data_IF_013661778393
#
_entry.id   IF_013661778393
#
_cell.length_a   1.000
_cell.length_b   1.000
_cell.length_c   1.000
_cell.angle_alpha   90.00
_cell.angle_beta   90.00
_cell.angle_gamma   90.00
#
_symmetry.space_group_name_H-M   'P 1'
#
loop_
_entity.id
_entity.type
_entity.pdbx_description
1 polymer ?
#
# COMPACT_ATOMS: atom_id res chain seq x y z
N UNK A 1 -1.79 8.54 -32.71
CA UNK A 1 -1.41 7.85 -31.55
C UNK A 1 -2.29 8.65 -30.17
N UNK A 2 -2.97 8.18 -29.49
CA UNK A 2 -3.08 9.26 -27.99
C UNK A 2 -1.88 9.07 -27.18
N UNK A 3 -1.18 9.89 -26.39
CA UNK A 3 -0.01 9.76 -25.29
C UNK A 3 -0.97 9.17 -24.27
N UNK A 4 -0.52 8.58 -23.27
CA UNK A 4 -1.14 7.99 -22.06
C UNK A 4 0.04 8.43 -20.89
N UNK A 5 -0.18 9.31 -20.15
CA UNK A 5 0.87 9.52 -18.57
C UNK A 5 0.27 8.55 -17.60
N UNK A 6 1.36 7.76 -17.16
CA UNK A 6 0.78 6.57 -16.16
C UNK A 6 1.27 7.18 -14.76
N UNK A 7 0.69 7.41 -14.11
CA UNK A 7 0.26 8.00 -12.58
C UNK A 7 0.17 6.73 -11.55
N UNK A 8 1.38 5.98 -11.30
CA UNK A 8 0.91 5.00 -10.00
C UNK A 8 0.83 5.42 -8.61
N UNK A 9 0.37 5.24 -7.73
CA UNK A 9 -0.08 5.43 -6.31
C UNK A 9 -0.25 4.12 -5.25
N UNK A 10 0.50 4.52 -4.03
CA UNK A 10 0.27 3.28 -2.59
C UNK A 10 -0.61 4.12 -2.27
N UNK A 11 -1.57 2.84 -1.87
CA UNK A 11 -2.87 3.15 -1.14
C UNK A 11 -2.60 3.63 -0.04
N UNK A 12 -1.91 3.76 0.90
CA UNK A 12 -1.38 4.06 2.14
C UNK A 12 -0.47 5.49 2.29
N UNK A 13 -0.11 6.07 1.04
CA UNK A 13 0.16 7.05 0.91
C UNK A 13 -1.28 8.23 1.33
N UNK A 14 -0.71 9.30 2.43
CA UNK A 14 -1.58 10.09 2.63
C UNK A 14 -2.31 10.92 1.26
N UNK A 15 -3.99 11.31 1.20
CA UNK A 15 -4.50 11.80 0.61
C UNK A 15 -3.83 13.05 -0.29
N UNK A 16 -2.94 13.98 0.43
CA UNK A 16 -2.26 15.12 0.10
C UNK A 16 -0.77 14.58 -0.76
N UNK A 17 -0.61 13.64 -0.54
CA UNK A 17 0.83 13.33 -1.03
C UNK A 17 0.61 13.19 -2.80
N UNK A 18 -0.80 12.41 -2.62
CA UNK A 18 -1.40 11.66 -4.07
C UNK A 18 -1.69 12.79 -4.71
N UNK A 19 -2.43 13.80 -4.40
CA UNK A 19 -3.07 15.01 -4.21
C UNK A 19 -2.10 16.07 -5.34
N UNK A 20 -0.43 16.34 -4.51
CA UNK A 20 0.38 17.39 -5.25
C UNK A 20 1.21 16.57 -6.29
N UNK A 21 1.26 15.06 -5.71
CA UNK A 21 2.27 14.43 -6.84
C UNK A 21 0.68 14.72 -8.06
N UNK A 22 -0.28 14.35 -8.33
CA UNK A 22 -1.09 13.86 -9.07
C UNK A 22 -1.67 15.18 -9.59
N UNK A 23 -1.42 16.54 -9.16
CA UNK A 23 -1.45 17.74 -9.32
C UNK A 23 -0.28 18.60 -10.56
N UNK A 24 0.65 18.05 -10.15
CA UNK A 24 1.83 18.29 -10.74
C UNK A 24 2.17 16.95 -11.95
N UNK A 25 1.78 15.88 -11.92
CA UNK A 25 1.71 14.87 -13.34
C UNK A 25 0.86 15.51 -14.03
N UNK A 26 -0.82 15.08 -13.54
CA UNK A 26 -1.73 15.61 -14.53
C UNK A 26 -1.69 16.79 -15.42
N UNK A 27 -0.51 17.42 -15.01
CA UNK A 27 -0.55 18.98 -15.69
C UNK A 27 -0.24 18.49 -17.24
N UNK A 28 -1.25 19.59 -18.03
CA UNK A 28 -1.63 19.32 -19.68
C UNK A 28 -2.18 18.09 -20.40
N UNK A 29 -2.62 16.74 -19.00
CA UNK A 29 -3.88 16.39 -19.76
C UNK A 29 -4.81 16.63 -19.88
N UNK A 30 -5.42 16.17 -21.05
CA UNK A 30 -6.49 16.70 -21.31
C UNK A 30 -8.02 15.80 -20.65
N UNK A 31 -7.53 15.00 -20.05
CA UNK A 31 -8.75 13.90 -19.19
C UNK A 31 -8.18 13.41 -18.00
N UNK A 32 -8.48 12.82 -17.48
CA UNK A 32 -7.88 11.59 -16.00
C UNK A 32 -9.01 10.55 -16.19
N UNK A 33 -8.39 9.76 -16.51
CA UNK A 33 -8.50 8.56 -15.94
C UNK A 33 -8.18 7.58 -14.79
N UNK A 34 -8.75 7.69 -13.90
CA UNK A 34 -8.72 6.66 -12.85
C UNK A 34 -9.20 4.97 -12.71
N UNK A 35 -8.16 4.63 -11.97
CA UNK A 35 -8.19 2.70 -11.49
C UNK A 35 -9.42 3.42 -10.08
N UNK A 36 -10.63 2.98 -10.73
CA UNK A 36 -12.25 3.01 -9.81
C UNK A 36 -13.02 1.79 -10.25
N UNK A 37 -12.85 0.58 -9.88
CA UNK A 37 -13.95 -0.51 -9.95
C UNK A 37 -15.17 -0.48 -9.70
N UNK A 38 -16.23 -0.73 -10.87
CA UNK A 38 -17.64 -0.28 -10.28
C UNK A 38 -18.34 -1.83 -10.58
N UNK A 39 -19.04 -2.12 -9.28
CA UNK A 39 -19.67 -3.68 -9.34
C UNK A 39 -21.08 -3.27 -9.87
N UNK A 40 -20.87 -3.96 -11.07
CA UNK A 40 -21.74 -3.57 -12.47
C UNK A 40 -22.14 -2.26 -12.74
N UNK A 41 -22.72 -2.73 -14.13
CA UNK A 41 -23.68 -0.96 -14.31
C UNK A 41 -24.94 -0.67 -13.75
N UNK A 42 -25.71 -1.98 -13.43
CA UNK A 42 -26.65 -1.46 -12.84
C UNK A 42 -26.72 -2.36 -11.62
N UNK A 43 -27.77 -2.39 -10.81
CA UNK A 43 -28.45 -3.01 -9.60
C UNK A 43 -28.70 -4.20 -9.86
N UNK A 44 -29.09 -5.00 -10.75
CA UNK A 44 -29.19 -5.82 -11.47
C UNK A 44 -28.33 -6.61 -11.89
N UNK A 45 -27.30 -6.03 -12.72
CA UNK A 45 -26.14 -6.73 -12.94
C UNK A 45 -25.08 -7.01 -11.94
N UNK A 46 -24.93 -5.91 -10.83
CA UNK A 46 -24.26 -5.94 -9.43
C UNK A 46 -24.33 -7.41 -8.66
N UNK A 47 -26.09 -7.12 -8.99
CA UNK A 47 -26.89 -8.23 -7.96
C UNK A 47 -26.42 -10.05 -8.69
N UNK A 48 -26.78 -9.65 -10.02
CA UNK A 48 -26.12 -10.69 -10.89
C UNK A 48 -24.50 -11.37 -10.80
N UNK A 49 -24.00 -10.13 -10.59
CA UNK A 49 -22.60 -10.58 -9.85
C UNK A 49 -22.43 -11.33 -9.00
N UNK A 50 -22.91 -10.53 -8.21
CA UNK A 50 -22.82 -11.23 -6.79
C UNK A 50 -23.66 -12.61 -6.43
N UNK A 51 -24.11 -12.96 -7.24
CA UNK A 51 -24.96 -14.31 -6.79
C UNK A 51 -24.14 -15.17 -7.71
N UNK A 52 -23.73 -14.90 -8.61
CA UNK A 52 -22.33 -15.64 -9.35
C UNK A 52 -21.74 -16.50 -9.14
N UNK A 53 -20.95 -15.35 -8.15
CA UNK A 53 -19.62 -15.22 -7.33
C UNK A 53 -19.64 -15.13 -5.58
N UNK A 54 -20.50 -15.88 -5.11
CA UNK A 54 -20.46 -15.23 -3.63
C UNK A 54 -19.25 -15.31 -2.38
N UNK A 55 -18.44 -16.40 -3.11
CA UNK A 55 -17.17 -17.15 -2.27
C UNK A 55 -16.51 -16.23 -2.89
N UNK A 56 -16.14 -15.16 -3.67
CA UNK A 56 -15.36 -14.51 -4.05
C UNK A 56 -15.48 -12.49 -3.53
N UNK A 57 -17.04 -12.84 -3.74
CA UNK A 57 -17.66 -11.70 -3.13
C UNK A 57 -17.45 -11.63 -1.79
N UNK A 58 -17.68 -12.41 -0.60
CA UNK A 58 -17.62 -12.24 0.08
C UNK A 58 -16.25 -12.36 0.75
N UNK A 59 -15.14 -12.65 0.34
CA UNK A 59 -13.86 -13.04 0.44
C UNK A 59 -13.02 -11.53 0.21
N UNK A 60 -13.86 -10.44 -1.13
CA UNK A 60 -13.09 -9.48 -1.24
C UNK A 60 -13.95 -8.07 -0.55
N UNK A 61 -14.99 -8.38 0.17
CA UNK A 61 -15.60 -7.07 1.25
C UNK A 61 -14.97 -7.51 2.16
N UNK A 62 -14.30 -8.42 2.80
CA UNK A 62 -13.69 -9.16 3.91
C UNK A 62 -12.21 -8.43 3.89
N UNK A 63 -11.66 -8.41 2.90
CA UNK A 63 -10.27 -7.62 2.37
C UNK A 63 -10.80 -5.93 2.86
N UNK A 64 -12.14 -5.58 2.52
CA UNK A 64 -11.86 -4.06 2.67
C UNK A 64 -12.40 -4.05 3.94
N UNK A 65 -13.44 -4.71 4.64
CA UNK A 65 -13.50 -4.44 5.80
C UNK A 65 -12.14 -4.27 6.91
N UNK A 66 -10.93 -5.36 6.51
CA UNK A 66 -10.23 -5.38 7.43
C UNK A 66 -9.22 -3.93 7.04
N UNK A 67 -9.59 -3.70 5.37
CA UNK A 67 -8.69 -2.15 5.20
C UNK A 67 -9.03 -1.05 5.45
N UNK A 68 -10.54 -1.03 5.65
CA UNK A 68 -11.07 0.91 6.14
C UNK A 68 -10.76 1.50 7.05
N UNK A 69 -9.63 1.56 8.19
CA UNK A 69 -9.54 1.84 9.18
C UNK A 69 -8.42 2.75 8.90
N UNK A 70 -7.43 1.99 7.52
CA UNK A 70 -6.75 2.96 7.16
C UNK A 70 -6.93 3.68 6.13
N UNK A 71 -8.26 3.43 5.61
CA UNK A 71 -8.56 4.22 4.35
C UNK A 71 -8.81 5.70 5.21
N UNK A 72 -9.44 5.47 6.07
CA UNK A 72 -10.01 6.25 7.13
C UNK A 72 -9.02 7.40 7.76
N UNK A 73 -7.78 6.28 8.19
CA UNK A 73 -6.57 7.57 8.83
C UNK A 73 -6.19 8.17 7.70
N UNK A 74 -6.09 7.96 6.81
CA UNK A 74 -4.54 8.27 5.62
C UNK A 74 -5.59 8.85 4.49
N UNK A 75 -6.84 8.79 4.15
CA UNK A 75 -8.00 9.56 3.23
C UNK A 75 -9.01 10.66 3.94
N UNK A 76 -9.37 10.20 5.51
CA UNK A 76 -10.66 10.55 5.88
C UNK A 76 -11.76 10.19 5.32
N UNK A 77 -11.75 9.47 4.74
CA UNK A 77 -12.66 8.93 3.40
C UNK A 77 -12.62 7.23 3.01
N UNK A 78 -14.04 6.56 3.00
CA UNK A 78 -13.88 5.61 1.99
C UNK A 78 -13.15 4.95 0.98
N UNK A 79 -13.28 5.86 0.50
CA UNK A 79 -12.48 5.95 -0.83
C UNK A 79 -11.30 5.81 -1.11
N UNK A 80 -10.35 5.49 -2.24
CA UNK A 80 -8.62 5.80 -2.44
C UNK A 80 -8.71 6.54 -2.76
N UNK A 81 -7.03 7.06 -1.86
CA UNK A 81 -6.16 8.27 -2.69
C UNK A 81 -6.57 8.80 -3.90
N UNK A 82 -6.08 7.95 -4.82
CA UNK A 82 -5.97 8.22 -6.10
C UNK A 82 -7.21 8.75 -6.61
N UNK A 83 -8.64 8.00 -6.47
CA UNK A 83 -9.86 8.38 -7.17
C UNK A 83 -10.12 9.84 -6.37
N UNK A 84 -10.03 9.94 -4.99
CA UNK A 84 -10.25 11.05 -4.30
C UNK A 84 -8.94 12.30 -5.00
N UNK A 85 -7.40 12.47 -5.23
CA UNK A 85 -6.96 12.93 -5.97
C UNK A 85 -7.27 13.59 -6.85
N UNK A 86 -7.12 12.28 -8.05
CA UNK A 86 -7.97 12.82 -9.58
C UNK A 86 -8.89 13.91 -9.67
N UNK A 87 -10.06 13.58 -8.70
CA UNK A 87 -11.48 14.67 -8.67
C UNK A 87 -10.97 15.23 -7.89
N UNK A 88 -9.90 15.60 -7.18
CA UNK A 88 -9.45 17.25 -6.40
C UNK A 88 -9.00 17.48 -7.47
N UNK A 89 -8.33 17.74 -8.46
CA UNK A 89 -6.87 18.02 -9.14
C UNK A 89 -7.61 18.11 -10.26
N UNK A 90 -8.64 17.87 -10.88
CA UNK A 90 -9.00 17.66 -12.32
C UNK A 90 -9.30 18.44 -12.64
N UNK A 91 -10.43 19.54 -11.99
CA UNK A 91 -10.76 20.57 -11.94
C UNK A 91 -11.53 20.80 -12.90
N UNK A 92 -11.40 21.68 -14.59
CA UNK A 92 -12.89 21.50 -15.35
C UNK A 92 -12.62 20.28 -16.04
N UNK A 93 -11.39 19.59 -16.19
CA UNK A 93 -11.19 18.66 -17.00
C UNK A 93 -12.04 17.10 -16.67
N UNK A 94 -12.12 16.25 -17.53
CA UNK A 94 -13.36 15.02 -17.56
C UNK A 94 -12.26 14.26 -16.70
N UNK A 95 -12.90 13.29 -15.21
CA UNK A 95 -12.47 12.12 -14.65
C UNK A 95 -13.16 11.01 -15.28
N UNK A 96 -12.72 10.11 -15.93
CA UNK A 96 -13.44 8.71 -16.17
C UNK A 96 -12.28 7.72 -15.10
N UNK A 97 -13.97 7.00 -14.90
CA UNK A 97 -13.32 5.65 -13.87
C UNK A 97 -13.33 4.31 -15.04
N UNK A 98 -12.03 3.80 -15.02
CA UNK A 98 -11.66 2.96 -16.08
C UNK A 98 -11.39 1.50 -15.91
N UNK A 99 -11.42 1.42 -14.70
CA UNK A 99 -11.29 -0.31 -14.14
C UNK A 99 -12.39 -1.04 -13.98
N UNK A 100 -12.63 -2.32 -14.32
CA UNK A 100 -13.78 -3.12 -14.01
C UNK A 100 -13.24 -3.82 -13.21
N UNK A 101 -14.61 -4.21 -12.28
CA UNK A 101 -14.71 -4.47 -11.28
C UNK A 101 -13.81 -6.37 -11.06
N UNK A 102 -13.17 -7.25 -10.34
CA UNK A 102 -12.72 -8.36 -10.28
C UNK A 102 -13.20 -9.12 -10.30
N UNK A 103 -15.04 -9.39 -10.27
CA UNK A 103 -15.85 -10.15 -10.54
C UNK A 103 -16.43 -10.46 -11.84
N UNK A 104 -16.98 -8.84 -12.22
CA UNK A 104 -16.98 -8.91 -13.77
C UNK A 104 -15.55 -9.59 -14.81
N UNK A 105 -14.48 -8.93 -14.48
CA UNK A 105 -13.60 -10.17 -15.30
C UNK A 105 -13.55 -11.51 -14.50
N UNK A 106 -13.95 -12.02 -13.74
CA UNK A 106 -14.52 -13.66 -13.89
C UNK A 106 -15.55 -13.98 -14.59
N UNK A 107 -16.77 -13.22 -15.18
CA UNK A 107 -17.83 -13.30 -15.96
C UNK A 107 -17.37 -13.47 -17.33
N UNK A 108 -16.13 -13.36 -17.99
CA UNK A 108 -15.68 -13.75 -19.35
C UNK A 108 -15.27 -15.18 -18.91
N UNK A 109 -14.89 -15.82 -18.18
CA UNK A 109 -14.06 -17.17 -18.02
C UNK A 109 -14.59 -17.83 -17.89
N UNK A 110 -14.05 -19.63 -17.84
CA UNK A 110 -15.24 -20.56 -18.35
C UNK A 110 -16.07 -20.53 -17.08
N UNK A 111 -17.31 -21.21 -17.59
CA UNK A 111 -18.17 -21.62 -16.24
C UNK A 111 -18.16 -22.61 -15.19
N UNK A 112 -16.80 -23.23 -15.26
CA UNK A 112 -16.22 -23.74 -14.48
C UNK A 112 -15.81 -22.62 -13.05
N UNK A 113 -15.53 -21.61 -13.09
CA UNK A 113 -15.20 -20.84 -12.26
C UNK A 113 -16.84 -20.68 -11.36
N UNK A 114 -17.53 -20.29 -12.03
CA UNK A 114 -19.05 -20.29 -11.44
C UNK A 114 -19.24 -21.25 -10.26
N UNK A 115 -19.35 -22.74 -10.99
CA UNK A 115 -19.46 -23.98 -9.89
C UNK A 115 -18.44 -24.13 -9.03
N UNK A 116 -17.24 -23.78 -9.26
CA UNK A 116 -16.41 -23.98 -8.06
C UNK A 116 -16.11 -23.31 -6.86
N UNK A 117 -16.69 -21.97 -7.53
CA UNK A 117 -16.44 -20.54 -6.41
C UNK A 117 -18.05 -21.13 -5.64
N UNK A 118 -19.35 -21.76 -6.53
CA UNK A 118 -20.65 -21.59 -5.27
C UNK A 118 -20.07 -23.45 -4.74
N UNK A 119 -19.10 -24.32 -5.27
CA UNK A 119 -18.99 -25.41 -4.44
C UNK A 119 -18.09 -24.92 -2.92
N UNK A 120 -17.42 -24.40 -3.39
CA UNK A 120 -16.36 -23.72 -2.14
C UNK A 120 -17.21 -22.93 -1.12
N UNK A 121 -18.26 -22.27 -1.54
CA UNK A 121 -19.00 -21.17 -0.98
C UNK A 121 -20.20 -22.37 -0.22
N UNK A 122 -20.85 -23.26 -0.39
CA UNK A 122 -21.37 -24.22 -0.50
C UNK A 122 -20.72 -25.23 0.94
N UNK A 123 -19.66 -25.59 0.80
CA UNK A 123 -19.11 -26.35 1.64
C UNK A 123 -18.25 -25.89 3.20
N UNK A 124 -18.22 -23.92 2.58
CA UNK A 124 -18.19 -23.38 3.98
C UNK A 124 -19.29 -23.41 4.66
N UNK A 125 -20.09 -23.14 3.87
CA UNK A 125 -21.36 -22.87 4.37
C UNK A 125 -22.49 -24.12 5.42
N UNK A 126 -21.81 -25.30 4.72
CA UNK A 126 -22.48 -26.47 5.33
C UNK A 126 -21.22 -26.28 6.45
N UNK A 127 -20.04 -26.52 6.16
CA UNK A 127 -19.14 -27.07 7.54
C UNK A 127 -19.21 -26.61 8.79
N UNK A 128 -19.66 -24.77 8.17
CA UNK A 128 -18.85 -23.58 9.24
C UNK A 128 -20.04 -22.39 8.61
N UNK A 129 -21.56 -22.70 9.26
CA UNK A 129 -22.81 -21.73 8.94
C UNK A 129 -22.94 -20.50 9.30
N UNK A 130 -22.54 -20.63 10.59
CA UNK A 130 -22.55 -18.91 11.70
C UNK A 130 -21.64 -18.39 11.36
N UNK A 131 -20.19 -18.46 10.40
CA UNK A 131 -19.16 -17.99 10.66
C UNK A 131 -19.49 -17.73 8.79
N UNK A 132 -20.04 -17.96 7.53
CA UNK A 132 -20.55 -18.20 6.85
C UNK A 132 -21.81 -17.31 6.54
N UNK A 133 -22.51 -17.06 7.43
CA UNK A 133 -23.46 -16.21 7.91
C UNK A 133 -22.88 -14.50 8.44
N UNK A 134 -22.08 -14.49 9.20
CA UNK A 134 -21.33 -13.78 9.77
C UNK A 134 -20.39 -13.01 8.87
N UNK A 135 -19.96 -13.58 7.78
CA UNK A 135 -19.01 -12.90 6.74
C UNK A 135 -20.05 -12.49 5.90
N UNK A 136 -20.63 -13.31 5.17
CA UNK A 136 -21.74 -12.47 4.40
C UNK A 136 -22.48 -11.33 5.12
N UNK A 137 -22.70 -11.24 5.97
CA UNK A 137 -23.93 -10.30 6.57
C UNK A 137 -22.96 -9.31 6.94
N UNK A 138 -21.41 -9.50 6.83
CA UNK A 138 -20.39 -8.43 7.07
C UNK A 138 -20.34 -7.56 5.54
N UNK A 139 -19.89 -8.67 4.89
CA UNK A 139 -19.56 -8.18 3.37
C UNK A 139 -20.83 -7.61 2.65
N UNK A 140 -22.01 -7.57 2.76
CA UNK A 140 -23.73 -7.06 2.44
C UNK A 140 -23.70 -5.88 3.20
N UNK A 141 -23.39 -6.22 4.81
CA UNK A 141 -23.22 -4.10 4.93
C UNK A 141 -22.10 -3.71 4.71
N UNK A 142 -21.01 -3.87 4.71
CA UNK A 142 -20.11 -3.02 3.79
C UNK A 142 -20.64 -2.85 2.52
N UNK A 143 -21.12 -3.57 1.44
CA UNK A 143 -21.36 -3.31 0.02
C UNK A 143 -22.37 -2.44 0.20
N UNK A 144 -23.90 -2.71 1.35
CA UNK A 144 -24.50 -1.30 1.92
C UNK A 144 -23.88 0.38 2.17
N UNK A 145 -23.56 0.03 2.78
CA UNK A 145 -22.26 1.36 3.11
C UNK A 145 -21.32 2.20 1.76
N UNK A 146 -20.97 1.36 0.79
CA UNK A 146 -19.78 1.79 0.30
C UNK A 146 -21.47 2.17 -0.70
N UNK A 147 -22.50 1.61 -1.08
CA UNK A 147 -22.89 1.82 -2.19
C UNK A 147 -23.91 3.12 -1.91
N UNK A 148 -24.37 3.37 -0.32
CA UNK A 148 -25.37 4.39 -0.19
C UNK A 148 -23.56 5.86 -0.12
N UNK A 149 -22.25 5.48 -0.11
CA UNK A 149 -21.56 6.63 0.41
C UNK A 149 -21.19 6.87 -1.31
N UNK A 150 -21.78 5.60 -2.22
CA UNK A 150 -21.78 6.63 -4.11
C UNK A 150 -22.74 7.13 -4.23
N UNK A 151 -23.78 6.55 -4.01
CA UNK A 151 -25.37 6.98 -4.36
C UNK A 151 -25.74 7.97 -4.43
N UNK A 152 -25.69 8.38 -2.50
CA UNK A 152 -26.22 9.15 -2.01
C UNK A 152 -25.02 10.60 -1.33
N UNK A 153 -23.38 10.26 -1.44
CA UNK A 153 -22.80 11.16 -0.67
C UNK A 153 -22.36 11.52 0.32
N UNK A 154 -23.16 10.89 1.12
CA UNK A 154 -23.14 11.06 2.63
C UNK A 154 -22.07 10.53 3.40
N UNK A 155 -20.87 11.12 4.10
CA UNK A 155 -19.52 10.81 4.32
C UNK A 155 -19.28 10.11 5.53
N UNK A 156 -20.08 10.97 6.78
CA UNK A 156 -19.82 11.11 7.82
C UNK A 156 -20.33 9.81 8.50
N UNK A 157 -21.60 9.56 8.52
CA UNK A 157 -22.04 8.32 8.76
C UNK A 157 -21.93 7.20 8.41
N UNK A 158 -21.86 6.90 6.49
CA UNK A 158 -21.34 5.46 6.03
C UNK A 158 -19.68 5.58 6.61
N UNK A 159 -18.52 6.62 7.30
CA UNK A 159 -17.21 6.42 7.66
C UNK A 159 -17.71 5.51 9.10
N UNK A 160 -18.52 6.17 9.78
CA UNK A 160 -19.21 5.43 11.06
C UNK A 160 -18.96 4.17 10.59
N UNK A 161 -20.26 4.08 10.35
CA UNK A 161 -20.88 2.43 9.92
C UNK A 161 -19.56 1.52 9.37
N UNK A 162 -18.79 2.45 8.44
CA UNK A 162 -17.83 0.92 7.79
C UNK A 162 -16.84 0.92 9.31
N UNK A 163 -16.47 1.69 10.01
CA UNK A 163 -15.72 1.89 11.13
C UNK A 163 -16.18 0.57 12.36
N UNK A 164 -17.62 0.98 11.98
CA UNK A 164 -17.76 0.11 13.41
C UNK A 164 -18.44 -1.59 12.58
N UNK A 165 -18.89 -1.59 11.51
CA UNK A 165 -18.59 -2.78 10.92
C UNK A 165 -17.19 -3.56 10.83
N UNK A 166 -15.89 -3.36 10.62
CA UNK A 166 -14.80 -3.40 10.89
C UNK A 166 -14.79 -3.77 12.29
N UNK A 167 -15.03 -2.83 13.43
CA UNK A 167 -14.84 -3.70 14.62
C UNK A 167 -15.66 -4.36 14.80
N UNK A 168 -16.84 -4.80 14.27
CA UNK A 168 -17.49 -6.19 14.44
C UNK A 168 -16.62 -7.00 14.09
N UNK A 169 -16.37 -6.99 12.94
CA UNK A 169 -15.67 -8.14 12.13
C UNK A 169 -14.29 -8.45 12.69
N UNK A 170 -13.92 -7.59 13.40
CA UNK A 170 -12.32 -7.71 14.12
C UNK A 170 -12.70 -8.50 15.42
N UNK A 171 -13.68 -7.86 15.86
CA UNK A 171 -14.52 -8.72 17.49
C UNK A 171 -15.11 -9.87 17.01
N UNK A 172 -15.72 -10.29 15.93
CA UNK A 172 -15.85 -11.65 15.81
C UNK A 172 -15.14 -12.32 15.17
N UNK A 173 -14.17 -11.96 14.36
CA UNK A 173 -12.97 -12.90 14.28
C UNK A 173 -11.93 -13.11 15.34
N UNK A 174 -12.20 -12.44 16.27
CA UNK A 174 -11.39 -11.94 17.68
C UNK A 174 -12.93 -13.48 18.49
N UNK A 175 -14.19 -13.45 18.58
CA UNK A 175 -14.68 -14.07 19.26
C UNK A 175 -14.52 -15.87 18.55
N UNK A 176 -14.76 -15.97 17.88
CA UNK A 176 -14.63 -17.34 16.87
C UNK A 176 -12.99 -17.88 16.76
N UNK A 177 -12.03 -17.47 16.70
CA UNK A 177 -10.94 -17.23 17.73
C UNK A 177 -10.95 -18.21 19.09
N UNK A 178 -11.90 -17.64 19.96
CA UNK A 178 -12.15 -17.65 21.04
C UNK A 178 -13.27 -18.72 21.77
N UNK A 179 -13.50 -19.18 20.97
CA UNK A 179 -14.87 -20.42 20.87
C UNK A 179 -14.34 -21.89 20.98
N UNK A 180 -12.83 -22.40 20.81
CA UNK A 180 -12.26 -23.69 20.62
C UNK A 180 -12.80 -24.39 19.58
N UNK A 181 -13.42 -23.53 18.16
CA UNK A 181 -13.37 -24.55 17.26
C UNK A 181 -12.30 -23.94 16.04
N UNK A 182 -11.43 -24.59 15.82
CA UNK A 182 -10.28 -24.35 15.04
C UNK A 182 -10.43 -24.08 13.81
N UNK A 183 -11.62 -25.07 13.24
CA UNK A 183 -11.90 -24.45 11.96
C UNK A 183 -13.06 -23.37 11.50
N UNK A 184 -13.48 -22.74 12.91
CA UNK A 184 -14.05 -21.27 12.53
C UNK A 184 -13.14 -20.44 12.14
N UNK A 185 -12.08 -20.39 13.10
CA UNK A 185 -10.77 -19.43 12.54
C UNK A 185 -10.13 -19.44 11.57
N UNK A 186 -10.01 -20.52 10.78
CA UNK A 186 -9.11 -21.04 9.82
C UNK A 186 -10.19 -20.39 8.67
N UNK A 187 -11.96 -20.75 8.79
CA UNK A 187 -12.78 -20.22 7.76
C UNK A 187 -13.01 -18.46 7.76
N UNK A 188 -12.85 -17.71 8.52
CA UNK A 188 -12.52 -16.40 8.57
C UNK A 188 -11.50 -16.04 7.68
N UNK A 189 -10.16 -16.56 7.70
CA UNK A 189 -9.13 -16.67 6.95
C UNK A 189 -9.11 -16.74 5.72
N UNK A 190 -9.96 -17.74 4.94
CA UNK A 190 -9.98 -18.77 3.80
C UNK A 190 -10.95 -17.19 3.22
N UNK A 191 -11.72 -16.57 3.56
CA UNK A 191 -12.71 -15.68 2.61
C UNK A 191 -11.46 -14.43 1.98
N UNK A 192 -11.23 -14.00 3.34
CA UNK A 192 -10.03 -12.89 2.66
C UNK A 192 -9.09 -13.45 1.95
N UNK A 193 -8.53 -14.62 2.25
CA UNK A 193 -8.01 -15.21 1.13
C UNK A 193 -8.30 -15.80 -0.25
N UNK A 194 -9.29 -15.88 -0.36
CA UNK A 194 -10.50 -16.06 -1.77
C UNK A 194 -10.19 -15.13 -1.95
N UNK A 195 -10.57 -13.67 -1.31
CA UNK A 195 -10.21 -12.37 -2.01
C UNK A 195 -9.15 -11.76 -2.84
N UNK A 196 -8.46 -12.33 -2.07
CA UNK A 196 -6.67 -12.23 -1.84
C UNK A 196 -6.45 -12.94 -3.79
N UNK A 197 -6.74 -14.11 -3.79
CA UNK A 197 -6.90 -14.59 -4.59
C UNK A 197 -7.18 -14.22 -5.82
N UNK A 198 -8.31 -14.08 -5.94
CA UNK A 198 -9.10 -13.00 -6.71
C UNK A 198 -8.74 -11.94 -7.33
N UNK A 199 -8.09 -10.82 -6.61
CA UNK A 199 -7.22 -9.68 -7.09
C UNK A 199 -6.13 -10.22 -7.58
N UNK A 200 -5.33 -11.17 -7.00
CA UNK A 200 -3.92 -11.40 -7.84
C UNK A 200 -4.31 -12.31 -9.44
N UNK A 201 -5.49 -12.82 -9.07
CA UNK A 201 -5.82 -13.98 -10.62
C UNK A 201 -6.61 -12.97 -11.93
N UNK A 202 -6.83 -11.68 -11.20
CA UNK A 202 -7.58 -10.71 -12.39
C UNK A 202 -6.67 -9.34 -12.50
N UNK A 203 -5.45 -9.47 -11.79
CA UNK A 203 -4.81 -8.51 -11.94
C UNK A 203 -4.29 -7.92 -13.75
N UNK A 204 -3.61 -8.72 -14.43
CA UNK A 204 -3.44 -8.70 -15.78
C UNK A 204 -4.77 -8.82 -16.53
N UNK A 205 -5.97 -9.17 -16.53
CA UNK A 205 -7.02 -8.79 -17.33
C UNK A 205 -7.74 -7.42 -16.73
N UNK A 206 -7.78 -6.91 -15.33
CA UNK A 206 -7.87 -5.60 -15.21
C UNK A 206 -6.96 -4.28 -15.99
N UNK A 207 -5.60 -4.86 -15.84
CA UNK A 207 -4.61 -3.98 -17.02
C UNK A 207 -5.27 -4.26 -18.21
N UNK A 208 -5.58 -5.17 -19.03
CA UNK A 208 -6.24 -5.31 -20.32
C UNK A 208 -7.43 -4.28 -20.25
N UNK A 209 -8.09 -4.55 -19.49
CA UNK A 209 -9.27 -3.59 -19.09
C UNK A 209 -9.46 -2.27 -19.61
N UNK A 210 -8.25 -1.89 -18.34
CA UNK A 210 -7.98 -0.21 -18.27
C UNK A 210 -7.53 0.27 -19.67
N UNK A 211 -6.35 -0.73 -20.21
CA UNK A 211 -5.72 0.14 -21.05
C UNK A 211 -7.24 -0.12 -22.51
N UNK A 212 -7.69 -0.94 -22.90
CA UNK A 212 -9.11 -1.06 -23.38
C UNK A 212 -9.86 0.36 -23.10
N UNK A 213 -10.25 0.31 -22.47
CA UNK A 213 -11.25 1.61 -21.76
C UNK A 213 -10.35 3.23 -21.89
N UNK A 214 -8.99 3.21 -21.57
CA UNK A 214 -8.64 4.56 -21.93
C UNK A 214 -8.35 5.06 -23.29
N UNK A 215 -7.88 3.68 -24.26
CA UNK A 215 -7.77 3.47 -25.84
C UNK A 215 -9.02 4.00 -26.14
N UNK A 216 -10.37 3.53 -25.67
CA UNK A 216 -11.61 3.86 -26.13
C UNK A 216 -11.64 4.99 -26.19
N UNK A 217 -11.81 6.01 -24.95
CA UNK A 217 -11.83 7.44 -24.02
C UNK A 217 -10.99 8.61 -25.46
N UNK A 218 -9.88 7.98 -25.68
CA UNK A 218 -9.26 8.31 -26.10
C UNK A 218 -9.21 8.61 -28.13
N UNK A 219 -10.27 7.72 -28.34
CA UNK A 219 -11.07 7.82 -29.85
C UNK A 219 -12.26 8.65 -29.61
N UNK A 220 -13.02 7.96 -28.32
CA UNK A 220 -14.19 8.42 -28.79
C UNK A 220 -14.53 9.86 -28.28
N UNK A 221 -13.52 10.17 -27.37
CA UNK A 221 -13.35 11.82 -26.68
C UNK A 221 -12.72 13.11 -27.52
N UNK A 222 -11.65 12.38 -28.33
CA UNK A 222 -10.74 12.84 -29.22
C UNK A 222 -9.34 13.29 -27.95
N UNK A 223 -9.56 12.51 -27.13
CA UNK A 223 -8.28 12.97 -25.93
C UNK A 223 -7.05 12.53 -26.28
N UNK A 224 -5.71 13.79 -26.84
CA UNK A 224 -4.69 13.30 -27.24
C UNK A 224 -3.63 12.87 -26.10
N UNK A 225 -4.16 13.35 -24.60
CA UNK A 225 -3.08 13.62 -24.08
C UNK A 225 -4.17 12.84 -22.49
N UNK A 226 -3.80 12.02 -21.88
CA UNK A 226 -4.70 11.34 -20.95
C UNK A 226 -3.93 11.39 -19.97
N UNK A 227 -3.84 11.34 -18.41
CA UNK A 227 -3.48 10.69 -17.50
C UNK A 227 -4.40 9.58 -16.79
N UNK A 228 -3.55 8.55 -16.76
CA UNK A 228 -3.82 7.15 -15.56
C UNK A 228 -3.22 6.73 -14.96
N UNK A 229 -4.55 7.11 -13.27
CA UNK A 229 -3.88 6.97 -12.23
C UNK A 229 -4.42 5.94 -11.43
N UNK A 230 -2.94 5.16 -11.26
CA UNK A 230 -3.75 3.62 -11.33
C UNK A 230 -2.98 3.26 -9.61
N UNK A 231 -2.92 2.27 -8.91
CA UNK A 231 -2.10 1.69 -7.97
C UNK A 231 -0.80 1.41 -8.16
N UNK A 232 -0.03 0.91 -7.55
CA UNK A 232 1.32 0.25 -7.88
C UNK A 232 1.41 -0.92 -8.46
N UNK A 233 0.99 -1.97 -7.84
CA UNK A 233 0.39 -3.20 -8.15
C UNK A 233 -0.02 -3.13 -9.70
N UNK A 234 -0.49 -2.57 -10.61
CA UNK A 234 -1.03 -2.16 -12.01
C UNK A 234 0.14 -1.93 -12.68
N UNK A 235 1.18 -0.89 -12.37
CA UNK A 235 1.55 0.12 -13.01
C UNK A 235 2.53 -0.47 -13.87
N UNK A 236 3.57 -1.49 -13.76
CA UNK A 236 3.90 -2.59 -13.98
C UNK A 236 3.61 -2.98 -15.70
N UNK A 237 2.36 -3.84 -15.05
CA UNK A 237 2.03 -4.37 -16.49
C UNK A 237 0.78 -3.14 -17.24
N UNK A 238 0.88 -2.11 -16.87
CA UNK A 238 0.02 -0.77 -17.49
C UNK A 238 1.13 -0.27 -18.76
N UNK A 239 2.65 -0.06 -18.20
CA UNK A 239 3.10 0.62 -18.81
C UNK A 239 3.71 -0.89 -19.97
N UNK A 240 4.16 -1.83 -19.55
CA UNK A 240 4.56 -3.14 -20.56
C UNK A 240 3.39 -3.22 -21.98
N UNK A 241 1.89 -3.33 -21.31
CA UNK A 241 1.08 -3.24 -22.32
C UNK A 241 0.56 -2.13 -23.33
N UNK A 242 0.85 -0.91 -22.98
CA UNK A 242 -0.05 0.03 -23.46
C UNK A 242 0.17 0.42 -24.69
N UNK A 243 1.28 -0.08 -25.50
CA UNK A 243 1.33 0.25 -27.00
C UNK A 243 0.78 -0.47 -27.71
N UNK A 244 0.50 -2.17 -27.47
CA UNK A 244 -0.49 -2.83 -27.87
C UNK A 244 -2.05 -2.57 -28.25
N UNK A 245 -2.28 -1.40 -27.16
CA UNK A 245 -3.82 -0.82 -27.42
C UNK A 245 -3.20 0.87 -28.21
N UNK A 246 -2.41 0.26 -28.57
CA UNK A 246 -2.35 2.06 -29.63
C UNK A 246 -2.27 2.81 -28.77
N UNK A 247 -1.87 3.16 -27.51
CA UNK A 247 -1.53 4.15 -26.73
C UNK A 247 0.17 4.64 -26.80
N UNK A 248 0.59 5.52 -26.68
CA UNK A 248 1.82 6.21 -26.69
C UNK A 248 2.23 6.31 -25.20
N UNK A 249 3.04 5.78 -24.60
CA UNK A 249 3.34 5.78 -23.07
C UNK A 249 4.30 6.84 -23.06
N UNK A 250 4.08 7.71 -22.33
CA UNK A 250 4.96 8.94 -21.65
C UNK A 250 5.57 8.71 -20.88
N UNK A 251 5.09 9.96 -19.99
CA UNK A 251 6.01 9.89 -18.72
C UNK A 251 5.06 8.92 -17.79
N UNK A 252 5.99 8.12 -16.66
CA UNK A 252 5.40 7.18 -15.54
C UNK A 252 6.10 8.07 -14.41
N UNK A 253 4.80 8.20 -13.64
CA UNK A 253 5.11 8.22 -12.32
C UNK A 253 5.35 7.38 -11.20
N UNK A 254 6.62 6.63 -10.39
CA UNK A 254 6.28 5.72 -9.81
C UNK A 254 6.19 6.33 -8.22
N UNK A 255 5.48 5.63 -7.75
CA UNK A 255 5.13 6.74 -6.05
C UNK A 255 6.01 6.15 -5.15
N UNK A 256 6.67 6.83 -4.19
CA UNK A 256 7.47 6.34 -2.62
C UNK A 256 6.10 6.30 -1.55
N UNK A 257 6.73 5.56 -1.22
CA UNK A 257 6.36 5.14 0.09
C UNK A 257 6.08 6.32 1.45
N UNK A 258 4.77 6.48 1.81
CA UNK A 258 4.75 8.47 2.49
C UNK A 258 5.08 9.58 2.02
N UNK A 259 5.76 9.50 0.99
CA UNK A 259 6.70 10.88 0.24
C UNK A 259 6.30 11.01 -1.36
N UNK A 260 6.38 11.76 -1.27
CA UNK A 260 6.59 12.47 -3.08
C UNK A 260 6.98 10.99 -4.14
N UNK A 261 6.52 10.52 -4.99
CA UNK A 261 7.03 10.11 -5.39
C UNK A 261 7.97 10.54 -6.73
N UNK A 262 8.48 9.61 -7.64
CA UNK A 262 9.66 10.47 -8.78
C UNK A 262 9.27 9.76 -10.22
N UNK A 263 9.54 10.87 -11.36
CA UNK A 263 9.11 10.58 -12.53
C UNK A 263 10.03 9.31 -13.07
N UNK A 264 9.69 8.55 -13.84
CA UNK A 264 10.34 7.01 -14.26
C UNK A 264 10.49 7.00 -16.02
N UNK A 265 11.48 6.90 -16.31
CA UNK A 265 11.06 6.53 -17.53
C UNK A 265 10.69 5.15 -17.96
N UNK A 266 9.38 4.98 -18.86
CA UNK A 266 8.97 3.35 -18.95
C UNK A 266 9.67 2.42 -18.80
N UNK A 267 11.13 2.61 -19.75
CA UNK A 267 11.91 1.37 -20.06
C UNK A 267 12.99 0.78 -18.53
N UNK A 268 13.42 1.61 -18.11
CA UNK A 268 13.56 2.03 -16.73
C UNK A 268 13.01 1.56 -15.31
N UNK A 269 11.39 1.55 -15.71
CA UNK A 269 10.90 0.58 -14.65
C UNK A 269 10.32 -0.59 -15.29
N UNK A 270 10.54 -0.90 -16.17
CA UNK A 270 10.49 -2.18 -16.63
C UNK A 270 11.49 -3.00 -16.46
N UNK A 271 12.37 -2.78 -16.49
CA UNK A 271 14.16 -2.71 -16.42
C UNK A 271 14.22 -2.99 -15.08
N UNK A 272 13.97 -2.50 -14.13
CA UNK A 272 13.72 -2.34 -12.52
C UNK A 272 12.82 -3.74 -11.89
N UNK A 273 13.81 -4.44 -12.13
CA UNK A 273 13.73 -5.63 -11.45
C UNK A 273 13.61 -4.76 -9.42
N UNK A 274 12.57 -4.82 -9.28
CA UNK A 274 12.54 -3.98 -7.56
C UNK A 274 12.82 -4.78 -6.38
N UNK A 275 13.47 -6.15 -7.17
CA UNK A 275 14.45 -6.81 -5.99
C UNK A 275 15.78 -6.59 -6.09
N UNK A 276 16.31 -5.36 -6.79
CA UNK A 276 17.64 -5.00 -6.99
C UNK A 276 18.13 -3.59 -6.75
N UNK A 277 16.82 -3.21 -5.99
CA UNK A 277 17.49 -1.79 -5.60
C UNK A 277 18.26 -1.73 -3.79
N UNK A 278 19.13 -1.95 -3.64
CA UNK A 278 19.94 -1.92 -2.93
C UNK A 278 19.70 -1.06 -1.67
N UNK A 279 19.49 -1.23 -0.86
CA UNK A 279 18.92 0.22 -0.16
C UNK A 279 20.71 0.83 0.49
N UNK A 280 20.28 2.51 0.35
CA UNK A 280 21.73 3.04 0.30
C UNK A 280 21.91 2.69 2.02
N UNK A 281 22.89 1.78 2.55
CA UNK A 281 23.31 1.51 3.44
C UNK A 281 23.60 2.34 4.62
N UNK A 282 24.08 3.67 4.08
CA UNK A 282 24.51 4.55 5.08
C UNK A 282 23.48 4.76 6.53
N UNK A 283 22.66 4.35 6.36
CA UNK A 283 22.08 4.86 7.65
C UNK A 283 21.66 3.83 8.51
N UNK A 284 21.89 2.93 8.36
CA UNK A 284 21.53 1.24 8.63
C UNK A 284 21.95 0.96 9.71
N UNK A 285 23.38 1.75 10.43
CA UNK A 285 23.71 1.19 12.01
C UNK A 285 23.23 2.39 12.41
N UNK A 286 22.84 3.58 12.23
CA UNK A 286 22.21 5.01 13.16
C UNK A 286 21.23 4.77 13.39
N UNK A 287 20.37 3.78 13.19
CA UNK A 287 18.84 3.68 13.15
C UNK A 287 18.84 2.50 14.95
N UNK A 288 19.87 2.45 15.33
CA UNK A 288 19.71 1.50 16.34
C UNK A 288 18.82 1.85 17.69
N UNK A 289 19.44 3.63 18.11
CA UNK A 289 18.75 4.06 18.98
C UNK A 289 17.04 4.33 18.73
N UNK A 290 16.66 4.91 17.69
CA UNK A 290 15.26 5.15 17.13
C UNK A 290 14.42 3.80 17.40
N UNK A 291 15.09 2.68 16.77
CA UNK A 291 14.57 0.93 17.51
C UNK A 291 14.62 0.78 18.19
N UNK A 292 15.48 1.06 19.29
CA UNK A 292 15.32 0.87 20.97
C UNK A 292 13.60 1.45 21.11
N UNK A 293 13.41 2.67 20.94
CA UNK A 293 12.46 3.81 21.15
C UNK A 293 11.10 3.51 20.32
N UNK A 294 11.51 2.38 18.94
CA UNK A 294 10.10 1.82 18.56
C UNK A 294 10.09 0.76 19.28
N UNK A 295 11.06 -0.26 19.47
CA UNK A 295 10.36 -0.97 20.19
C UNK A 295 9.31 -1.03 21.26
N UNK A 296 10.02 0.03 22.17
CA UNK A 296 9.26 0.35 23.20
C UNK A 296 7.48 0.63 22.95
N UNK A 297 7.52 1.66 22.05
CA UNK A 297 5.88 2.22 21.78
C UNK A 297 5.60 0.79 21.26
N UNK A 298 5.99 -0.43 20.27
CA UNK A 298 5.60 -1.36 19.75
C UNK A 298 5.21 -2.26 20.81
N UNK A 299 5.77 -2.22 21.78
CA UNK A 299 5.55 -3.49 23.09
C UNK A 299 4.23 -2.16 24.09
N UNK A 300 4.37 -1.24 23.94
CA UNK A 300 3.49 -0.40 24.48
C UNK A 300 1.72 -0.70 23.50
N UNK A 301 1.63 -1.06 22.35
CA UNK A 301 1.22 -1.34 21.89
C UNK A 301 0.58 -2.59 21.77
N UNK A 302 1.22 -3.42 22.24
CA UNK A 302 1.25 -4.70 22.12
C UNK A 302 0.89 -5.19 23.49
N UNK A 303 1.23 -4.57 24.56
CA UNK A 303 0.59 -4.80 26.11
C UNK A 303 -0.70 -4.44 26.18
N UNK A 304 -0.41 -2.98 25.63
CA UNK A 304 -2.65 -2.32 25.20
C UNK A 304 -3.41 -3.67 24.68
N UNK A 305 -3.16 -4.28 23.54
CA UNK A 305 -3.54 -4.96 22.58
C UNK A 305 -3.80 -6.47 23.35
N UNK A 306 -2.72 -6.61 24.54
CA UNK A 306 -2.54 -8.12 25.02
C UNK A 306 -3.50 -7.73 26.33
N UNK A 307 -4.08 -6.90 27.07
CA UNK A 307 -4.74 -6.00 28.43
C UNK A 307 -5.97 -5.95 27.30
N UNK A 308 -5.98 -5.66 25.91
CA UNK A 308 -7.39 -5.73 25.90
C UNK A 308 -8.37 -5.92 26.57
N UNK A 309 -8.09 -7.64 26.04
CA UNK A 309 -9.08 -8.30 25.70
C UNK A 309 -9.56 -8.80 27.81
N UNK A 310 -8.36 -8.99 28.62
CA UNK A 310 -8.34 -9.44 29.92
C UNK A 310 -9.13 -8.29 30.52
N UNK A 311 -9.00 -6.94 29.71
CA UNK A 311 -9.92 -5.47 30.31
C UNK A 311 -11.65 -6.05 30.59
N UNK A 312 -11.95 -6.50 29.15
CA UNK A 312 -13.15 -6.07 27.98
C UNK A 312 -13.87 -7.84 29.16
N UNK A 313 -13.11 -8.43 29.43
CA UNK A 313 -13.86 -9.77 30.67
C UNK A 313 -13.90 -9.43 31.60
N UNK A 314 -13.28 -8.47 32.55
CA UNK A 314 -12.89 -8.20 33.53
C UNK A 314 -14.66 -7.71 33.56
N UNK A 315 -14.84 -6.21 32.59
CA UNK A 315 -16.23 -5.63 32.36
C UNK A 315 -17.54 -6.46 32.23
N UNK A 316 -17.18 -7.87 31.88
CA UNK A 316 -17.96 -8.78 31.45
C UNK A 316 -18.53 -9.69 32.94
N UNK A 317 -17.16 -9.68 33.61
CA UNK A 317 -17.70 -10.36 34.61
C UNK A 317 -17.63 -9.71 35.73
N UNK A 318 -17.89 -8.52 36.19
CA UNK A 318 -18.40 -7.37 37.00
C UNK A 318 -20.18 -7.54 36.87
N UNK A 319 -20.68 -7.96 35.89
CA UNK A 319 -22.06 -8.40 35.89
C UNK A 319 -22.32 -9.67 36.06
N UNK A 320 -21.53 -10.77 35.56
CA UNK A 320 -21.88 -12.38 36.45
C UNK A 320 -20.79 -12.76 37.35
N UNK A 321 -21.08 -12.64 38.54
CA UNK A 321 -19.79 -13.82 39.46
C UNK A 321 -20.15 -14.95 39.26
N UNK A 322 -19.08 -15.50 38.59
CA UNK A 322 -18.64 -16.83 38.49
C UNK A 322 -16.94 -16.64 37.95
N UNK A 323 -15.63 -17.06 38.81
CA UNK A 323 -15.21 -18.23 39.86
C UNK A 323 -14.60 -19.16 38.62
N UNK A 324 -13.21 -18.54 38.09
CA UNK A 324 -12.22 -19.66 37.80
C UNK A 324 -12.53 -20.55 36.49
N UNK A 325 -13.10 -20.15 35.54
CA UNK A 325 -13.29 -20.89 34.29
C UNK A 325 -11.42 -20.97 33.35
N UNK A 326 -10.94 -21.88 33.61
CA UNK A 326 -9.66 -22.30 32.89
C UNK A 326 -9.88 -22.31 31.75
N UNK A 327 -10.78 -22.19 30.81
CA UNK A 327 -11.11 -22.01 29.45
C UNK A 327 -10.60 -19.84 29.29
N UNK A 328 -11.31 -19.74 30.29
CA UNK A 328 -10.93 -18.26 29.88
C UNK A 328 -9.83 -17.60 30.73
N UNK A 329 -8.70 -18.38 31.25
CA UNK A 329 -7.30 -18.61 31.76
C UNK A 329 -6.33 -18.69 30.45
N UNK A 330 -6.79 -19.83 29.66
CA UNK A 330 -6.43 -20.23 28.61
C UNK A 330 -6.32 -19.35 27.15
N UNK A 331 -7.46 -18.63 27.23
CA UNK A 331 -7.92 -17.82 25.87
C UNK A 331 -7.22 -16.61 26.26
N UNK A 332 -6.93 -16.13 27.57
CA UNK A 332 -6.19 -14.90 28.13
C UNK A 332 -4.77 -15.06 27.34
N UNK A 333 -4.12 -16.60 27.86
CA UNK A 333 -3.12 -17.05 27.30
C UNK A 333 -2.63 -16.73 25.73
N UNK A 334 -3.64 -17.54 25.16
CA UNK A 334 -3.59 -17.33 23.87
C UNK A 334 -3.79 -16.01 22.78
N UNK A 335 -4.28 -15.50 23.17
CA UNK A 335 -4.23 -13.96 22.92
C UNK A 335 -2.87 -12.87 23.14
N UNK A 336 -2.71 -13.32 24.29
CA UNK A 336 -0.77 -12.65 24.93
C UNK A 336 0.14 -13.42 24.26
N UNK A 337 0.08 -14.47 23.87
CA UNK A 337 0.80 -15.47 22.76
C UNK A 337 0.56 -15.13 21.42
N UNK A 338 -0.06 -14.91 20.99
CA UNK A 338 -0.47 -14.65 19.53
C UNK A 338 -0.69 -13.00 19.03
N UNK A 339 -0.93 -12.42 19.73
CA UNK A 339 -1.17 -10.69 19.37
C UNK A 339 0.11 -10.24 18.83
N UNK A 340 1.26 -10.45 19.58
CA UNK A 340 2.57 -9.82 19.22
C UNK A 340 2.94 -10.14 18.03
N UNK A 341 3.29 -11.40 17.87
CA UNK A 341 3.26 -11.82 16.48
C UNK A 341 2.59 -11.61 15.23
N UNK A 342 1.45 -11.89 15.47
CA UNK A 342 0.13 -11.02 14.43
C UNK A 342 0.95 -9.71 14.20
N UNK A 343 0.92 -8.81 15.25
CA UNK A 343 0.70 -7.05 15.12
C UNK A 343 2.27 -7.13 14.28
N UNK A 344 3.20 -7.87 14.44
CA UNK A 344 4.71 -7.55 13.13
C UNK A 344 4.50 -8.40 12.26
N UNK A 345 3.73 -9.18 11.74
CA UNK A 345 3.54 -9.84 10.55
C UNK A 345 2.73 -9.16 9.74
N UNK A 346 1.50 -8.68 10.13
CA UNK A 346 0.68 -7.88 9.62
C UNK A 346 0.91 -6.54 9.17
N UNK A 347 1.58 -5.65 10.47
CA UNK A 347 2.76 -4.05 10.13
C UNK A 347 3.61 -4.90 9.29
N UNK A 348 4.43 -5.39 9.73
CA UNK A 348 5.76 -5.68 8.34
C UNK A 348 5.51 -5.59 6.81
N UNK A 349 4.60 -6.75 6.89
CA UNK A 349 3.86 -7.82 5.41
C UNK A 349 2.83 -6.48 4.40
N UNK A 350 2.04 -5.82 5.35
CA UNK A 350 0.88 -4.41 4.41
C UNK A 350 1.65 -3.01 4.79
N UNK A 351 2.88 -3.13 5.50
CA UNK A 351 3.00 -1.29 5.80
C UNK A 351 4.67 -1.63 5.83
N UNK A 352 5.03 -2.37 5.60
CA UNK A 352 6.66 -2.54 5.88
C UNK A 352 7.10 -2.41 7.11
N UNK A 353 5.89 -1.68 8.16
CA UNK A 353 6.43 -1.06 9.60
C UNK A 353 4.91 -1.72 10.71
N UNK A 354 5.90 -1.56 11.87
CA UNK A 354 4.92 -1.52 12.67
C UNK A 354 4.69 -0.20 13.24
N UNK A 355 3.47 0.02 14.38
CA UNK A 355 3.43 1.65 14.22
C UNK A 355 4.68 2.31 15.21
N UNK A 356 4.95 1.44 15.83
CA UNK A 356 6.37 2.39 17.09
C UNK A 356 7.31 2.59 15.74
N UNK A 357 7.60 1.71 14.98
CA UNK A 357 8.60 2.31 13.77
C UNK A 357 8.14 3.29 12.82
N UNK A 358 7.03 3.11 12.98
CA UNK A 358 6.31 4.53 12.01
C UNK A 358 5.86 5.78 12.44
N UNK A 359 6.07 5.84 13.97
CA UNK A 359 6.20 7.11 14.53
C UNK A 359 7.49 7.87 14.72
N UNK A 360 8.71 6.86 14.26
CA UNK A 360 10.20 7.10 14.03
C UNK A 360 10.72 7.03 12.97
N UNK A 361 9.74 6.63 11.73
CA UNK A 361 10.54 6.93 10.62
C UNK A 361 11.53 5.58 9.88
N UNK A 362 11.11 4.45 10.73
CA UNK A 362 11.54 3.20 10.74
C UNK A 362 11.25 2.37 9.34
N UNK A 363 11.00 1.49 8.40
CA UNK A 363 10.72 0.45 7.62
C UNK A 363 11.69 -0.79 7.77
N UNK A 364 11.08 -2.14 8.02
CA UNK A 364 11.91 -2.83 7.35
C UNK A 364 11.83 -3.02 5.46
N UNK A 365 12.83 -3.32 5.49
CA UNK A 365 13.51 -4.03 3.85
C UNK A 365 13.95 -5.03 3.83
N UNK A 366 14.27 -5.40 2.51
CA UNK A 366 15.23 -7.02 2.19
C UNK A 366 16.30 -6.40 2.27
N UNK A 367 17.36 -7.05 2.18
CA UNK A 367 18.81 -6.95 1.93
C UNK A 367 19.05 -5.55 0.73
N UNK A 368 18.31 -6.42 -0.60
CA UNK A 368 17.97 -6.00 -1.66
C UNK A 368 16.81 -4.92 -1.94
N UNK A 369 16.61 -4.42 -0.94
CA UNK A 369 15.95 -2.50 -0.39
C UNK A 369 14.37 -3.07 -0.74
N UNK A 370 14.32 -4.27 -1.67
CA UNK A 370 12.62 -4.66 -1.77
C UNK A 370 11.86 -4.68 -0.52
N UNK A 371 10.54 -4.61 -0.32
CA UNK A 371 9.62 -4.50 0.58
C UNK A 371 9.47 -5.96 1.24
N UNK A 372 9.56 -6.20 2.85
CA UNK A 372 9.47 -6.97 3.05
C UNK A 372 7.96 -8.15 3.00
N UNK A 373 8.23 -9.16 2.31
CA UNK A 373 7.48 -10.01 2.27
C UNK A 373 6.71 -10.94 3.43
N UNK A 374 5.97 -11.52 3.19
CA UNK A 374 5.09 -12.58 4.36
C UNK A 374 6.02 -13.23 5.28
N UNK A 375 6.54 -14.02 4.35
CA UNK A 375 7.93 -14.69 4.24
C UNK A 375 8.70 -14.47 5.31
N UNK A 376 9.36 -13.20 4.96
CA UNK A 376 10.05 -12.72 5.68
C UNK A 376 10.18 -11.68 6.98
N UNK A 377 8.97 -11.52 7.04
CA UNK A 377 8.39 -10.99 8.29
C UNK A 377 7.82 -11.94 9.11
N UNK A 378 7.39 -13.33 8.97
CA UNK A 378 7.21 -14.46 10.26
C UNK A 378 8.63 -14.75 10.18
N UNK A 379 9.58 -14.74 9.64
CA UNK A 379 10.61 -15.72 9.97
C UNK A 379 11.98 -14.68 11.20
N UNK A 380 11.31 -13.44 10.46
CA UNK A 380 11.75 -12.03 11.47
C UNK A 380 10.92 -12.34 12.60
N UNK A 381 9.43 -12.62 12.59
CA UNK A 381 9.04 -12.46 13.97
C UNK A 381 8.75 -13.80 14.84
N UNK A 382 9.36 -15.05 14.02
CA UNK A 382 9.64 -16.23 15.16
C UNK A 382 10.63 -16.10 15.34
N UNK A 383 11.97 -15.46 15.35
CA UNK A 383 13.41 -15.40 15.96
C UNK A 383 13.23 -14.57 16.73
N UNK A 384 12.31 -13.38 16.91
CA UNK A 384 11.83 -12.07 17.94
C UNK A 384 12.47 -12.59 19.20
N UNK A 385 11.94 -13.83 20.03
CA UNK A 385 11.88 -14.76 21.21
C UNK A 385 13.45 -14.81 21.77
N UNK A 386 13.84 -14.95 20.70
CA UNK A 386 15.50 -15.05 20.57
C UNK A 386 16.73 -13.67 21.11
N UNK A 387 16.06 -12.69 20.28
CA UNK A 387 16.49 -11.31 20.66
C UNK A 387 16.24 -11.21 21.66
N UNK A 388 15.38 -11.30 22.92
CA UNK A 388 15.46 -11.06 23.77
C UNK A 388 15.61 -11.51 24.70
N UNK A 389 16.46 -12.23 24.60
CA UNK A 389 17.46 -12.83 25.54
C UNK A 389 18.34 -12.06 26.08
N UNK A 390 19.80 -12.23 26.96
CA UNK A 390 19.07 -12.97 28.14
C UNK A 390 17.83 -11.52 28.99
N UNK A 391 18.28 -10.58 28.73
CA UNK A 391 17.69 -9.42 29.31
C UNK A 391 16.92 -8.69 28.15
N UNK A 392 15.78 -7.96 28.31
CA UNK A 392 15.39 -6.74 27.45
C UNK A 392 15.93 -6.74 26.07
N UNK A 393 16.48 -7.32 25.31
CA UNK A 393 16.82 -7.31 24.14
C UNK A 393 18.24 -7.26 23.58
N UNK A 394 19.01 -7.41 25.05
CA UNK A 394 20.28 -7.35 24.66
C UNK A 394 20.91 -8.21 23.59
N UNK A 395 21.05 -9.10 23.78
CA UNK A 395 21.28 -10.06 22.55
C UNK A 395 21.00 -10.12 21.15
N UNK A 396 19.70 -9.64 20.56
CA UNK A 396 19.65 -8.48 19.67
C UNK A 396 20.05 -7.19 19.22
N UNK A 397 20.15 -6.53 20.70
CA UNK A 397 21.15 -5.10 20.62
C UNK A 397 22.81 -5.61 20.03
N UNK A 398 23.19 -6.71 20.49
CA UNK A 398 24.84 -7.30 20.63
C UNK A 398 24.68 -7.64 18.75
N UNK A 399 24.02 -8.46 18.81
CA UNK A 399 24.30 -8.72 16.81
C UNK A 399 23.69 -7.58 15.92
N UNK A 400 23.07 -7.21 16.65
CA UNK A 400 22.59 -5.53 16.12
C UNK A 400 23.82 -4.73 15.78
N UNK A 401 24.68 -4.46 17.19
CA UNK A 401 25.68 -3.30 16.64
C UNK A 401 26.83 -4.75 16.36
N UNK A 402 27.17 -5.33 16.40
CA UNK A 402 28.09 -5.97 15.62
C UNK A 402 27.84 -6.63 13.69
N UNK A 403 26.51 -6.34 13.45
CA UNK A 403 26.31 -6.20 11.95
C UNK A 403 26.94 -4.91 11.12
N UNK A 404 27.26 -4.72 10.10
CA UNK A 404 27.35 -3.73 9.47
C UNK A 404 25.81 -3.35 8.90
N UNK A 405 24.64 -3.46 9.23
CA UNK A 405 23.33 -2.90 8.27
C UNK A 405 22.83 -3.26 9.80
N UNK A 406 23.28 -3.23 10.73
CA UNK A 406 22.79 -2.70 12.09
C UNK A 406 21.43 -3.93 12.11
N UNK A 407 21.41 -5.34 12.01
CA UNK A 407 20.61 -6.81 11.74
C UNK A 407 20.98 -7.14 13.00
N UNK A 408 19.31 -7.47 13.90
CA UNK A 408 19.51 -8.48 15.05
C UNK A 408 18.72 -9.41 14.05
N UNK A 409 18.81 -10.47 15.36
CA UNK A 409 18.85 -12.35 14.77
C UNK A 409 17.98 -12.26 13.93
N UNK A 410 16.92 -11.97 14.01
CA UNK A 410 15.26 -11.87 13.11
C UNK A 410 15.64 -11.12 12.07
N UNK A 411 16.25 -10.50 11.71
CA UNK A 411 16.43 -9.57 10.54
C UNK A 411 17.29 -10.67 9.26
N UNK A 412 18.78 -11.00 10.08
CA UNK A 412 19.76 -12.11 9.40
C UNK A 412 19.38 -12.82 9.08
N UNK A 413 17.71 -13.89 9.66
CA UNK A 413 17.55 -14.87 9.49
C UNK A 413 16.83 -14.76 8.32
N UNK A 414 16.34 -13.35 8.45
CA UNK A 414 15.18 -13.28 7.33
C UNK A 414 15.76 -12.64 5.78
N UNK A 415 16.70 -12.40 6.20
CA UNK A 415 17.73 -11.40 5.04
C UNK A 415 17.13 -10.17 4.68
N UNK A 416 17.00 -9.61 5.55
CA UNK A 416 16.39 -8.46 6.36
C UNK A 416 16.69 -7.17 6.86
N UNK A 417 16.57 -5.77 6.54
CA UNK A 417 17.25 -4.58 7.66
C UNK A 417 15.90 -4.06 7.82
N UNK A 418 16.64 -2.76 9.03
CA UNK A 418 15.63 -1.40 9.44
C UNK A 418 16.27 0.10 8.80
N UNK A 419 15.89 0.52 7.75
CA UNK A 419 16.20 1.72 7.28
C UNK A 419 15.69 2.69 8.05
N UNK A 420 15.72 3.85 8.35
CA UNK A 420 15.20 5.60 8.46
C UNK A 420 14.60 6.21 6.91
N UNK A 421 13.53 5.93 6.93
CA UNK A 421 13.10 6.95 5.95
C UNK A 421 13.91 8.07 6.26
N UNK A 422 14.37 8.77 5.05
CA UNK A 422 15.09 9.64 4.51
C UNK A 422 13.75 10.36 3.39
N UNK A 423 13.92 11.89 3.99
CA UNK A 423 13.06 12.64 3.17
C UNK A 423 14.24 12.74 2.50
N UNK A 424 13.67 13.33 0.95
CA UNK A 424 15.08 13.39 -0.35
C UNK A 424 15.69 14.77 0.62
N UNK A 425 16.99 14.60 -0.14
CA UNK A 425 17.40 16.14 -0.56
C UNK A 425 16.81 17.17 -0.73
N UNK A 426 16.41 18.40 -0.33
CA UNK A 426 16.30 19.55 -1.03
C UNK A 426 16.77 19.87 -1.82
N UNK A 427 16.27 19.87 -3.53
CA UNK A 427 17.40 19.82 -4.89
C UNK A 427 18.14 21.42 -4.52
N UNK A 428 16.95 22.37 -3.44
CA UNK A 428 17.15 23.60 -3.73
C UNK A 428 18.75 23.97 -2.88
N UNK A 429 19.36 22.81 -1.93
CA UNK A 429 20.99 22.87 -2.00
C UNK A 429 22.06 22.55 -2.69
N UNK A 430 21.77 21.75 -3.54
CA UNK A 430 22.41 21.16 -4.70
C UNK A 430 23.09 22.19 -5.61
N UNK A 431 22.51 22.97 -5.57
CA UNK A 431 22.15 24.10 -7.08
C UNK A 431 23.58 24.92 -6.57
N UNK A 432 23.73 25.45 -5.33
CA UNK A 432 24.27 26.41 -4.03
C UNK A 432 26.04 25.99 -4.27
N UNK A 433 26.18 24.66 -4.33
CA UNK A 433 27.46 23.83 -4.44
C UNK A 433 28.07 24.06 -5.38
N UNK A 434 27.60 23.50 -6.58
CA UNK A 434 27.80 23.89 -8.24
C UNK A 434 28.50 25.20 -8.56
N UNK A 435 26.86 26.17 -8.00
CA UNK A 435 27.56 27.23 -8.33
C UNK A 435 28.44 27.79 -7.44
N UNK A 436 29.44 27.77 -6.70
CA UNK A 436 30.98 27.99 -6.06
C UNK A 436 32.10 27.42 -6.61
N UNK A 437 31.50 26.23 -7.16
CA UNK A 437 32.80 25.39 -7.73
C UNK A 437 33.23 26.38 -9.42
N UNK A 438 31.91 26.40 -10.46
CA UNK A 438 31.72 26.84 -11.68
C UNK A 438 32.22 28.68 -11.76
N UNK A 439 32.93 29.07 -10.82
CA UNK A 439 33.56 30.24 -10.67
C UNK A 439 34.92 30.90 -10.41
N UNK A 440 35.36 29.58 -10.04
CA UNK A 440 36.62 29.44 -10.31
C UNK A 440 37.30 29.56 -11.47
N UNK A 441 36.78 28.61 -12.37
CA UNK A 441 37.50 28.10 -13.26
C UNK A 441 37.70 29.48 -14.71
N UNK A 442 36.59 30.51 -14.75
CA UNK A 442 36.68 31.29 -15.96
C UNK A 442 37.82 32.69 -15.97
N UNK A 443 38.79 32.15 -14.57
CA UNK A 443 39.34 33.75 -14.31
C UNK A 443 40.53 32.81 -15.12
N UNK A 444 41.11 32.03 -16.02
CA UNK A 444 42.27 32.64 -17.33
C UNK A 444 42.07 32.57 -18.77
N UNK A 445 41.61 33.29 -19.14
CA UNK A 445 41.65 33.82 -20.84
C UNK A 445 42.34 34.96 -21.31
N UNK A 446 43.82 34.82 -21.61
CA UNK A 446 43.81 36.47 -21.44
C UNK A 446 43.32 36.68 -22.96
N UNK A 447 43.14 38.01 -24.07
CA UNK A 447 42.21 38.31 -24.65
C UNK A 447 43.32 38.59 -26.04
N UNK A 448 42.83 38.32 -26.98
CA UNK A 448 43.89 38.70 -28.32
C UNK A 448 44.30 40.00 -28.54
N UNK A 449 45.40 40.42 -29.14
CA UNK A 449 46.03 41.64 -29.56
C UNK A 449 45.67 41.37 -31.45
N UNK A 450 44.99 42.74 -31.52
CA UNK A 450 44.91 42.96 -33.14
C UNK A 450 45.41 44.40 -33.13
N UNK A 451 46.36 44.61 -33.86
CA UNK A 451 46.33 45.96 -35.04
C UNK A 451 45.83 47.52 -34.14
N UNK A 452 47.08 47.98 -33.97
CA UNK A 452 47.06 49.74 -34.71
C UNK A 452 47.65 50.77 -35.07
N UNK A 453 47.73 50.61 -36.26
CA UNK A 453 48.53 51.45 -36.63
C UNK A 453 48.48 52.52 -37.47
N UNK A 454 48.70 53.62 -36.99
CA UNK A 454 48.78 54.92 -37.44
C UNK A 454 49.38 55.90 -37.15
N UNK A 455 50.79 56.42 -38.11
CA UNK A 455 51.56 57.77 -37.85
C UNK A 455 51.86 58.63 -36.73
N UNK A 456 53.24 58.50 -36.44
CA UNK A 456 53.49 59.57 -36.83
C UNK A 456 55.23 60.01 -36.67
N UNK A 457 55.88 60.26 -37.58
CA UNK A 457 57.69 60.33 -37.29
C UNK A 457 57.77 61.58 -36.69
N UNK A 458 59.28 62.04 -37.21
CA UNK A 458 60.49 61.33 -37.31
C UNK A 458 61.52 61.66 -36.64
N UNK A 459 63.34 60.91 -36.76
CA UNK A 459 64.37 62.11 -36.50
C UNK A 459 64.96 61.56 -34.88
N UNK A 460 66.19 60.97 -34.61
CA UNK A 460 67.57 61.22 -34.90
C UNK A 460 68.45 59.94 -35.00
N UNK A 461 69.79 60.14 -35.50
CA UNK A 461 70.99 59.79 -35.36
C UNK A 461 71.11 58.37 -35.01
N UNK A 462 71.79 57.25 -35.77
CA UNK A 462 72.93 57.72 -36.37
C UNK A 462 73.53 56.14 -37.04
#
# INVERSE_FOLDING_TARGET
MAKVRIFGSIHVNTRSVVEDDLRAFSKGADAIAVEQPRLGETVRSAVGLVLRYPFFFVGLQSIFVLQMPLYVLFNRDLLSAEFLAARAVAGERPVHEVDRHPLEILSGRSPLWIVGNWLTFLVLAVAFPAETLVATGLAVGLLVVLTTRFRYGIRRPTIVAAVVLTAIACGLLVVDLFRTDIGASFVGLLYPVGGLVLLRLTLEARNEAMLEEVASLATTHDHERLCLATGYAHLPGMVERASAYGLTTGDVFKPRWRASGEWADPDTLLESDDRDVRPRVETAGDVLGRRAVATVIDWLVIVLLALSVPAALVGIDSARSIGSDASLGALTLLWVLLSPPAYYVIGETAFGQTVGKSLLDLTVVRIDGSPCTFRHAVVRTAVHPLDFLPVCYLLGGIVAAATDYGQRLGDLAAGTTVVKLEAPPDDRTADDTGAAAGRRDSAAVDPPVEAGEAERTPTTDR
#
